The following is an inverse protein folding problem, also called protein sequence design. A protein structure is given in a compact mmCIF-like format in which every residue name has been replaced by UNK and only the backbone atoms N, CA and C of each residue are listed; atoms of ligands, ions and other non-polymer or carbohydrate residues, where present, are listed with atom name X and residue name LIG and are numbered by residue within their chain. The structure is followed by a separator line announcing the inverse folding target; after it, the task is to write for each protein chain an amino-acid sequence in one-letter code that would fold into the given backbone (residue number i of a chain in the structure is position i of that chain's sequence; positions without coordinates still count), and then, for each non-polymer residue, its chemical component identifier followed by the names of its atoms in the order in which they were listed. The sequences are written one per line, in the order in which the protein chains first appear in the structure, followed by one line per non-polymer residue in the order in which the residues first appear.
data_IF_812250686450
#
_entry.id   IF_812250686450
#
_cell.length_a   1.000
_cell.length_b   1.000
_cell.length_c   1.000
_cell.angle_alpha   90.00
_cell.angle_beta   90.00
_cell.angle_gamma   90.00
#
_symmetry.space_group_name_H-M   'P 1'
#
loop_
_entity.id
_entity.type
_entity.pdbx_description
1 polymer ?
#
# COMPACT_ATOMS: atom_id res chain seq x y z
N UNK A 1 14.58 -7.18 -14.95
CA UNK A 1 16.00 -8.40 -14.50
C UNK A 1 16.23 -8.31 -13.50
N UNK A 2 15.75 -7.53 -12.81
CA UNK A 2 15.82 -7.72 -11.15
C UNK A 2 14.96 -9.15 -10.26
N UNK A 3 13.84 -9.31 -11.27
CA UNK A 3 12.98 -9.94 -10.62
C UNK A 3 13.52 -11.70 -10.25
N UNK A 4 15.02 -11.62 -10.87
CA UNK A 4 15.78 -13.05 -10.78
C UNK A 4 16.46 -13.08 -9.36
N UNK A 5 16.67 -11.99 -8.75
CA UNK A 5 17.10 -11.92 -7.16
C UNK A 5 16.15 -12.48 -6.07
N UNK A 6 15.21 -12.43 -6.43
CA UNK A 6 14.36 -12.56 -5.10
C UNK A 6 13.24 -13.28 -5.45
N UNK A 7 12.55 -14.47 -4.42
CA UNK A 7 11.56 -15.44 -5.14
C UNK A 7 10.46 -14.37 -5.20
N UNK A 8 9.48 -15.03 -6.14
CA UNK A 8 8.35 -14.59 -6.20
C UNK A 8 6.87 -15.11 -5.23
N UNK A 9 5.74 -14.26 -4.79
CA UNK A 9 5.11 -14.38 -3.76
C UNK A 9 4.29 -15.57 -3.97
N UNK A 10 4.09 -15.78 -5.43
CA UNK A 10 3.54 -17.18 -5.69
C UNK A 10 3.93 -17.95 -5.61
N UNK A 11 4.91 -18.01 -5.17
CA UNK A 11 5.72 -19.71 -4.66
C UNK A 11 5.63 -19.85 -3.49
N UNK A 12 4.95 -18.92 -2.58
CA UNK A 12 4.97 -19.45 -1.41
C UNK A 12 3.51 -19.94 -1.29
N UNK A 13 2.61 -19.85 -2.01
CA UNK A 13 1.36 -20.39 -2.08
C UNK A 13 1.42 -21.54 -2.89
N UNK A 14 0.88 -22.85 -2.28
CA UNK A 14 0.38 -24.52 -3.13
C UNK A 14 -0.91 -24.77 -2.82
N UNK A 15 -1.29 -23.55 -4.01
CA UNK A 15 -2.50 -24.25 -4.51
C UNK A 15 -3.07 -24.78 -5.78
N UNK A 16 -2.47 -26.00 -5.83
CA UNK A 16 -2.61 -26.52 -7.06
C UNK A 16 -3.54 -26.70 -8.17
N UNK A 17 -5.08 -26.36 -7.61
CA UNK A 17 -6.17 -26.20 -8.56
C UNK A 17 -6.57 -24.83 -9.03
N UNK A 18 -5.85 -23.51 -8.87
CA UNK A 18 -5.49 -22.66 -9.51
C UNK A 18 -4.71 -22.48 -10.51
N UNK A 19 -5.17 -21.59 -11.52
CA UNK A 19 -4.43 -21.40 -12.64
C UNK A 19 -3.22 -20.18 -12.28
N UNK A 20 -3.11 -19.69 -13.32
CA UNK A 20 -1.71 -18.93 -13.13
C UNK A 20 -2.04 -17.66 -12.56
N UNK A 21 -1.62 -18.15 -11.17
CA UNK A 21 -1.43 -16.68 -9.72
C UNK A 21 -1.33 -15.56 -10.54
N UNK A 22 -1.77 -14.56 -10.37
CA UNK A 22 -1.27 -12.91 -10.66
C UNK A 22 -1.51 -11.94 -9.11
N UNK A 23 -0.70 -11.17 -8.88
CA UNK A 23 -0.79 -10.30 -7.89
C UNK A 23 -2.10 -8.63 -8.44
N UNK A 24 -2.15 -8.50 -7.68
CA UNK A 24 -3.52 -7.20 -7.48
C UNK A 24 -2.72 -6.11 -7.17
N UNK A 25 -2.04 -5.13 -7.88
CA UNK A 25 -0.41 -4.36 -7.96
C UNK A 25 0.51 -5.15 -6.99
N UNK A 26 0.72 -4.31 -6.55
CA UNK A 26 2.76 -4.54 -6.07
C UNK A 26 2.99 -4.27 -4.38
N UNK A 27 3.89 -4.83 -3.75
CA UNK A 27 4.49 -4.15 -2.41
C UNK A 27 6.17 -4.20 -2.83
N UNK A 28 6.58 -3.04 -2.64
CA UNK A 28 8.30 -3.22 -2.31
C UNK A 28 9.05 -4.33 -2.08
N UNK A 29 10.27 -4.38 -1.82
CA UNK A 29 10.80 -5.28 -1.56
C UNK A 29 11.12 -5.22 -0.28
N UNK A 30 11.04 -4.12 0.62
CA UNK A 30 11.25 -3.91 2.25
C UNK A 30 9.80 -3.64 2.59
N UNK A 31 8.64 -3.73 1.64
CA UNK A 31 7.20 -3.75 2.13
C UNK A 31 6.57 -4.63 2.75
N UNK A 32 6.11 -4.83 3.77
CA UNK A 32 5.25 -5.79 4.24
C UNK A 32 3.76 -5.26 4.12
N UNK A 33 2.88 -6.28 4.25
CA UNK A 33 1.57 -6.48 4.19
C UNK A 33 0.16 -7.02 3.45
N UNK A 34 -0.56 -6.66 3.71
CA UNK A 34 -1.71 -7.06 2.11
C UNK A 34 -1.26 -7.05 1.02
N UNK A 35 -1.62 -8.26 0.74
CA UNK A 35 -1.29 -8.29 -0.95
C UNK A 35 -2.35 -9.37 -1.45
N UNK A 36 -3.38 -8.79 -2.83
CA UNK A 36 -4.59 -9.66 -3.40
C UNK A 36 -3.65 -10.28 -4.22
N UNK A 37 -4.17 -11.53 -4.45
CA UNK A 37 -3.98 -12.55 -5.31
C UNK A 37 -4.81 -13.34 -6.27
N UNK A 38 -4.67 -13.81 -7.25
CA UNK A 38 -5.86 -14.10 -8.20
C UNK A 38 -5.74 -14.65 -9.45
N UNK A 39 -6.29 -16.08 -9.79
CA UNK A 39 -6.33 -16.67 -11.15
C UNK A 39 -7.32 -15.68 -12.35
N UNK A 40 -8.03 -14.97 -11.70
CA UNK A 40 -9.55 -14.01 -12.43
C UNK A 40 -8.31 -13.06 -12.46
N UNK A 41 -8.09 -12.76 -14.34
CA UNK A 41 -7.72 -11.42 -14.92
C UNK A 41 -8.67 -10.30 -15.30
N UNK A 42 -10.17 -10.80 -14.97
CA UNK A 42 -10.93 -9.54 -14.95
C UNK A 42 -11.05 -9.16 -13.61
N UNK A 43 -11.22 -9.86 -12.69
CA UNK A 43 -11.17 -8.86 -11.22
C UNK A 43 -10.12 -8.36 -10.86
N UNK A 44 -9.53 -9.26 -11.18
CA UNK A 44 -7.34 -8.45 -10.85
C UNK A 44 -7.65 -7.03 -11.73
N UNK A 45 -8.37 -6.81 -13.08
CA UNK A 45 -8.09 -5.80 -13.33
C UNK A 45 -9.57 -4.88 -13.21
N UNK A 46 -10.79 -5.04 -12.19
CA UNK A 46 -11.20 -4.07 -11.99
C UNK A 46 -10.53 -4.18 -10.06
N UNK A 47 -9.73 -4.34 -9.40
CA UNK A 47 -9.56 -4.05 -8.14
C UNK A 47 -8.19 -3.51 -8.65
N UNK A 48 -7.59 -3.12 -9.86
CA UNK A 48 -6.35 -2.58 -10.28
C UNK A 48 -6.49 -1.22 -10.95
N UNK A 49 -7.74 -1.10 -11.61
CA UNK A 49 -8.19 -0.21 -12.55
C UNK A 49 -8.24 1.13 -11.55
N UNK A 50 -7.42 2.50 -12.04
CA UNK A 50 -7.77 3.46 -11.24
C UNK A 50 -9.17 4.12 -11.58
N UNK A 51 -9.75 3.37 -12.19
CA UNK A 51 -11.61 4.28 -12.12
C UNK A 51 -12.07 3.86 -11.16
N UNK A 52 -11.70 2.26 -10.32
CA UNK A 52 -12.16 1.76 -8.96
C UNK A 52 -10.83 1.54 -7.84
N UNK A 53 -10.58 3.13 -7.38
CA UNK A 53 -9.57 2.99 -6.81
C UNK A 53 -10.10 2.86 -5.48
N UNK A 54 -9.42 1.76 -4.57
CA UNK A 54 -9.62 1.18 -3.31
C UNK A 54 -8.99 2.24 -2.20
N UNK A 55 -9.33 2.12 -1.28
CA UNK A 55 -8.54 2.69 -0.21
C UNK A 55 -7.42 1.99 0.45
N UNK A 56 -6.51 1.94 0.89
CA UNK A 56 -5.32 1.40 1.77
C UNK A 56 -4.60 1.97 2.13
N UNK A 57 -4.46 1.22 4.06
CA UNK A 57 -4.45 2.02 4.99
C UNK A 57 -2.18 1.67 4.67
N UNK A 58 -1.34 2.28 5.74
CA UNK A 58 -0.17 2.13 5.40
C UNK A 58 0.55 2.72 7.00
N UNK A 59 1.00 1.67 7.38
CA UNK A 59 1.73 2.17 9.23
C UNK A 59 2.99 1.92 8.22
N UNK A 60 3.48 3.39 8.65
CA UNK A 60 4.74 3.52 8.98
C UNK A 60 5.66 4.12 9.95
N UNK A 61 7.08 3.63 10.02
CA UNK A 61 8.01 4.37 10.65
C UNK A 61 8.79 4.97 9.73
N UNK A 62 9.24 6.55 10.34
CA UNK A 62 10.10 7.38 9.97
C UNK A 62 11.55 7.39 10.49
N UNK A 63 12.41 7.93 9.75
CA UNK A 63 13.97 7.52 10.26
C UNK A 63 14.13 8.83 11.16
N UNK A 64 13.57 10.15 11.01
CA UNK A 64 13.91 10.86 11.83
C UNK A 64 12.57 11.43 12.51
N UNK A 65 12.81 12.04 13.63
CA UNK A 65 11.05 12.69 14.31
C UNK A 65 10.93 13.70 13.92
N UNK A 66 9.07 13.73 13.82
CA UNK A 66 9.32 15.22 13.60
C UNK A 66 7.81 15.54 14.86
N UNK A 67 8.21 17.28 15.06
CA UNK A 67 7.63 17.79 16.13
C UNK A 67 5.88 18.16 15.83
N UNK A 68 5.17 18.73 16.70
CA UNK A 68 3.90 19.00 16.49
C UNK A 68 3.68 19.96 15.24
N UNK A 69 4.35 21.30 14.75
CA UNK A 69 4.17 21.83 13.55
C UNK A 69 4.89 20.90 12.63
N UNK A 70 5.50 20.54 12.44
CA UNK A 70 6.30 19.27 11.08
C UNK A 70 4.92 18.76 10.63
N UNK A 71 4.25 17.92 11.87
CA UNK A 71 3.31 16.56 11.41
C UNK A 71 1.74 17.52 11.26
N UNK A 72 1.94 18.91 11.77
CA UNK A 72 0.60 19.35 11.46
C UNK A 72 0.36 20.19 10.52
N UNK A 73 1.82 20.52 9.79
CA UNK A 73 1.95 20.71 8.27
C UNK A 73 1.73 19.26 7.37
N UNK A 74 1.98 18.14 7.57
CA UNK A 74 2.39 17.31 6.99
C UNK A 74 1.11 16.66 7.00
N UNK A 75 0.21 16.71 7.88
CA UNK A 75 -1.66 16.32 7.80
C UNK A 75 -1.59 17.30 6.92
N UNK A 76 -1.89 18.80 6.91
CA UNK A 76 -2.45 19.61 6.08
C UNK A 76 -2.35 19.72 4.33
N UNK A 77 -0.86 19.18 4.45
CA UNK A 77 -0.23 19.90 2.61
C UNK A 77 -0.86 17.93 2.13
N UNK A 78 -0.62 17.14 2.75
CA UNK A 78 -1.12 15.36 2.44
C UNK A 78 -2.87 15.73 2.35
N UNK A 79 -3.42 16.38 3.06
CA UNK A 79 -4.77 16.39 2.97
C UNK A 79 -5.22 17.11 1.55
N UNK A 80 -4.59 18.22 1.04
CA UNK A 80 -4.68 19.14 0.10
C UNK A 80 -4.10 18.80 -1.48
N UNK A 81 -2.81 17.85 -1.29
CA UNK A 81 -2.12 16.79 -2.62
C UNK A 81 -0.84 17.63 -2.37
N UNK A 82 -0.26 16.84 -2.52
CA UNK A 82 1.42 17.59 -2.85
C UNK A 82 1.67 17.10 -4.31
N UNK A 83 2.69 17.88 -4.99
CA UNK A 83 3.13 17.99 -6.22
C UNK A 83 4.45 17.08 -5.93
N UNK A 84 4.76 15.67 -6.01
CA UNK A 84 6.07 15.15 -6.22
C UNK A 84 6.94 15.60 -7.28
N UNK A 85 8.04 15.49 -7.01
CA UNK A 85 8.98 15.14 -8.35
C UNK A 85 9.07 14.49 -9.40
N UNK A 86 9.39 14.64 -10.19
CA UNK A 86 9.12 14.30 -11.57
C UNK A 86 7.57 14.47 -12.07
N UNK A 87 6.56 14.17 -11.50
CA UNK A 87 4.86 14.02 -11.27
C UNK A 87 4.44 15.81 -12.27
N UNK A 88 3.59 15.51 -13.32
CA UNK A 88 3.08 16.32 -13.59
C UNK A 88 1.78 16.95 -12.51
N UNK A 89 1.01 16.01 -12.21
CA UNK A 89 -0.37 16.43 -11.16
C UNK A 89 0.16 16.08 -9.95
N UNK A 90 -0.65 16.89 -8.90
CA UNK A 90 -0.39 16.43 -7.38
C UNK A 90 -0.89 15.26 -7.12
N UNK A 91 -0.53 14.90 -5.80
CA UNK A 91 -1.32 13.19 -5.49
C UNK A 91 -2.74 14.14 -4.92
N UNK A 92 -3.57 12.94 -5.27
CA UNK A 92 -5.22 13.22 -4.87
C UNK A 92 -5.04 13.02 -2.97
N UNK A 93 -5.89 14.11 -3.21
CA UNK A 93 -6.15 14.37 -0.96
C UNK A 93 -5.88 12.55 -0.19
N UNK A 94 -5.55 12.71 0.88
CA UNK A 94 -5.25 11.43 1.30
C UNK A 94 -5.23 12.01 2.80
N UNK A 95 -5.13 11.08 3.73
CA UNK A 95 -5.06 11.15 5.26
C UNK A 95 -4.34 10.61 5.73
N UNK A 96 -3.11 11.46 6.61
CA UNK A 96 -2.52 11.13 7.52
C UNK A 96 -2.45 11.16 8.61
N UNK A 97 -2.15 10.58 9.55
CA UNK A 97 -2.10 10.60 11.13
C UNK A 97 -0.94 10.23 11.88
N UNK A 98 -0.65 10.66 12.53
CA UNK A 98 0.59 10.60 13.63
C UNK A 98 0.51 10.07 14.83
N UNK A 99 1.13 8.59 14.82
CA UNK A 99 0.76 8.10 16.45
C UNK A 99 1.76 8.55 17.68
N UNK A 100 3.13 8.93 16.99
CA UNK A 100 3.98 9.76 17.45
C UNK A 100 4.55 10.15 16.43
N UNK A 101 6.04 10.96 17.32
CA UNK A 101 6.93 11.68 16.52
C UNK A 101 7.54 10.77 15.31
N UNK A 102 7.61 10.03 15.34
CA UNK A 102 8.34 8.67 14.63
C UNK A 102 7.04 7.39 13.67
N UNK A 103 6.52 7.52 14.25
CA UNK A 103 4.87 6.54 13.57
C UNK A 103 3.83 7.24 12.98
N UNK A 104 3.08 6.69 11.69
CA UNK A 104 2.27 7.55 11.09
C UNK A 104 1.24 6.11 10.73
N UNK A 105 0.06 6.69 10.25
CA UNK A 105 -0.92 6.01 8.93
C UNK A 105 -1.03 7.00 8.30
N UNK A 106 -1.20 6.37 7.11
CA UNK A 106 -1.69 7.17 6.20
C UNK A 106 -2.59 6.49 5.00
N UNK A 107 -3.54 6.87 4.75
CA UNK A 107 -5.12 6.21 4.08
C UNK A 107 -4.88 6.86 2.62
N UNK A 108 -4.81 6.37 1.67
CA UNK A 108 -4.48 6.86 0.29
C UNK A 108 -5.66 6.08 -0.72
N UNK A 109 -5.55 6.51 -1.63
CA UNK A 109 -6.75 5.72 -2.68
C UNK A 109 -5.77 5.55 -3.69
N UNK A 110 -5.17 6.51 -4.18
CA UNK A 110 -3.66 6.30 -5.09
C UNK A 110 -2.95 5.14 -5.11
N UNK A 111 -2.12 4.52 -6.56
CA UNK A 111 -1.19 4.10 -6.54
C UNK A 111 0.17 3.58 -6.89
N UNK A 112 0.70 5.53 -7.17
CA UNK A 112 1.59 5.45 -7.64
C UNK A 112 3.27 5.14 -7.63
N UNK A 113 4.10 4.88 -8.22
CA UNK A 113 5.37 4.15 -7.69
C UNK A 113 5.75 4.84 -6.52
N UNK A 114 6.23 4.42 -6.05
CA UNK A 114 6.89 4.35 -4.31
C UNK A 114 6.31 6.15 -3.94
N UNK A 115 5.19 5.72 -3.64
CA UNK A 115 4.02 7.15 -3.13
C UNK A 115 4.49 7.57 -2.24
N UNK A 116 4.44 6.69 -0.60
CA UNK A 116 4.12 6.71 0.07
C UNK A 116 5.83 7.13 0.90
N UNK A 117 6.73 6.43 0.39
CA UNK A 117 8.26 6.91 0.54
C UNK A 117 8.24 8.36 -0.03
N UNK A 118 8.17 8.97 -1.31
CA UNK A 118 7.80 9.66 -1.97
C UNK A 118 7.39 11.25 -1.40
N UNK A 119 6.32 10.93 -0.87
CA UNK A 119 5.45 11.47 -0.11
C UNK A 119 6.12 12.17 1.40
N UNK A 120 7.11 11.08 1.71
CA UNK A 120 7.60 11.28 3.44
C UNK A 120 9.17 12.22 2.85
N UNK A 121 9.42 11.95 1.74
CA UNK A 121 10.36 12.43 1.24
C UNK A 121 10.27 14.04 0.77
N UNK A 122 9.04 14.52 0.38
CA UNK A 122 8.90 15.63 0.27
C UNK A 122 8.67 16.63 1.59
N UNK A 123 8.56 16.21 2.75
CA UNK A 123 8.69 16.63 4.23
C UNK A 123 9.99 16.46 4.70
N UNK A 124 11.23 15.94 3.56
CA UNK A 124 12.56 15.93 4.30
C UNK A 124 12.88 14.32 5.03
N UNK A 125 11.81 13.66 5.23
CA UNK A 125 12.37 12.51 5.89
C UNK A 125 12.13 11.36 5.01
N UNK A 126 12.67 10.09 5.60
CA UNK A 126 12.77 8.75 5.25
C UNK A 126 12.29 7.55 5.86
N UNK A 127 10.71 6.94 5.07
CA UNK A 127 10.49 5.58 5.56
C UNK A 127 11.42 4.44 5.73
N UNK A 128 11.54 3.90 6.84
CA UNK A 128 12.55 3.02 7.40
C UNK A 128 11.68 1.28 7.45
N UNK A 129 10.20 1.67 7.82
CA UNK A 129 9.25 0.54 7.55
C UNK A 129 8.40 1.18 6.95
N UNK A 130 7.59 0.12 6.15
CA UNK A 130 6.18 0.58 5.26
C UNK A 130 5.50 -1.10 6.13
N UNK A 131 4.49 -1.08 6.12
CA UNK A 131 3.28 -2.22 5.89
C UNK A 131 2.17 -1.53 5.66
N UNK A 132 1.51 -2.70 4.56
CA UNK A 132 0.22 -2.18 4.06
C UNK A 132 -0.55 -2.80 5.09
N UNK A 133 -1.80 -2.02 5.73
CA UNK A 133 -2.37 -2.75 6.95
C UNK A 133 -3.80 -3.40 6.30
N UNK A 134 -4.33 -2.52 4.83
CA UNK A 134 -5.53 -3.12 4.59
C UNK A 134 -5.33 -2.46 2.72
N UNK A 135 -6.40 -2.84 2.18
CA UNK A 135 -6.84 -2.57 0.87
C UNK A 135 -8.30 -2.92 0.95
N UNK A 136 -9.09 -1.47 0.90
CA UNK A 136 -10.59 -1.43 0.70
C UNK A 136 -10.94 -2.24 2.21
N UNK A 137 -12.06 -2.99 2.00
CA UNK A 137 -12.49 -3.56 3.84
C UNK A 137 -11.75 -4.95 3.64
N UNK A 138 -10.60 -5.42 2.86
CA UNK A 138 -9.62 -6.39 3.34
C UNK A 138 -8.65 -5.87 4.42
N UNK A 139 -8.93 -6.64 5.71
CA UNK A 139 -7.82 -6.20 6.67
C UNK A 139 -6.84 -7.59 6.98
N UNK A 140 -5.52 -7.71 7.74
CA UNK A 140 -4.45 -8.93 8.13
C UNK A 140 -5.00 -8.98 9.29
N UNK A 141 -6.14 -8.64 10.25
CA UNK A 141 -6.75 -9.30 11.53
C UNK A 141 -6.25 -10.49 11.44
N UNK A 142 -5.69 -11.01 12.91
CA UNK A 142 -4.94 -12.64 13.02
C UNK A 142 -4.30 -13.20 12.00
N UNK A 143 -3.65 -12.42 11.06
CA UNK A 143 -2.48 -13.02 10.02
C UNK A 143 -1.47 -12.80 10.73
N UNK A 144 -0.69 -13.17 10.57
CA UNK A 144 1.01 -13.15 10.76
C UNK A 144 1.63 -13.54 9.48
N UNK A 145 2.98 -13.07 9.36
CA UNK A 145 4.03 -12.76 8.07
C UNK A 145 4.09 -14.24 7.83
N UNK A 146 3.51 -14.66 5.89
CA UNK A 146 3.28 -15.67 5.06
C UNK A 146 2.24 -15.91 5.44
N UNK A 147 1.06 -15.58 6.23
CA UNK A 147 -0.09 -16.38 6.24
C UNK A 147 -1.06 -15.83 4.67
N UNK A 148 -2.20 -16.78 4.51
CA UNK A 148 -3.11 -16.66 3.31
C UNK A 148 -4.02 -17.68 3.41
N UNK A 149 -5.26 -16.56 2.91
CA UNK A 149 -6.41 -17.60 2.95
C UNK A 149 -6.94 -17.07 1.97
N UNK A 150 -7.95 -17.58 1.58
CA UNK A 150 -9.45 -17.49 0.38
C UNK A 150 -10.06 -16.39 1.14
N UNK A 151 -10.47 -15.34 0.27
CA UNK A 151 -11.51 -14.35 -0.04
C UNK A 151 -13.09 -14.87 -0.06
N UNK A 152 -13.71 -14.68 1.09
CA UNK A 152 -15.19 -14.99 0.65
C UNK A 152 -16.01 -14.85 -0.61
N UNK A 153 -17.03 -14.91 -1.17
CA UNK A 153 -17.60 -14.56 -2.14
C UNK A 153 -18.03 -13.15 -1.74
N UNK A 154 -18.62 -12.28 -0.91
CA UNK A 154 -19.02 -11.50 -0.46
C UNK A 154 -17.72 -10.17 -0.34
N UNK A 155 -16.77 -10.97 0.02
CA UNK A 155 -15.33 -10.24 0.06
C UNK A 155 -15.10 -9.86 -1.45
N UNK A 156 -15.45 -10.75 -2.04
CA UNK A 156 -14.54 -10.56 -3.91
C UNK A 156 -15.68 -9.85 -4.69
N UNK A 157 -16.98 -9.79 -3.99
CA UNK A 157 -18.40 -9.29 -4.87
C UNK A 157 -17.95 -7.35 -4.35
N UNK A 158 -17.14 -6.67 -3.60
CA UNK A 158 -17.03 -5.78 -2.91
C UNK A 158 -15.93 -5.02 -3.71
N UNK A 159 -15.14 -5.48 -4.71
CA UNK A 159 -13.97 -5.36 -5.38
C UNK A 159 -14.77 -4.52 -6.75
#
# INVERSE_FOLDING_TARGET
LKAKEYPIVTELIAVPELGSLRIAGRLDVDTTGALLISDDGSWLHRVTSPKHEHAKIYELTLASPMDSDAQANAVKEVAEGILLEGDHEETKPATLEFIDETHARLTLEQGKYHQVKRMMGYFGNRVTELHRASIGHITLDGFEKGDSRFLTPEEVAKF
#
